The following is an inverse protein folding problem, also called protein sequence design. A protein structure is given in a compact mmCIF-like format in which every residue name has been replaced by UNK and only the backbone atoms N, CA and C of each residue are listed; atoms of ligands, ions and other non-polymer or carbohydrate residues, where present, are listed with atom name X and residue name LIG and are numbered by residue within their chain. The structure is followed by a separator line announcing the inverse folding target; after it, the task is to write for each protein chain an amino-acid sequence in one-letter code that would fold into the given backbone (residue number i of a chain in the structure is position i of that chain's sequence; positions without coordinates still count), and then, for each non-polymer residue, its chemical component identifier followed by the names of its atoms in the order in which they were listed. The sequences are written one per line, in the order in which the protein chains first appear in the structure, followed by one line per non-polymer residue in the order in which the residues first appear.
data_IF_661263822563
#
_entry.id   IF_661263822563
#
_cell.length_a   1.000
_cell.length_b   1.000
_cell.length_c   1.000
_cell.angle_alpha   90.00
_cell.angle_beta   90.00
_cell.angle_gamma   90.00
#
_symmetry.space_group_name_H-M   'P 1'
#
loop_
_entity.id
_entity.type
_entity.pdbx_description
1 polymer ?
#
# COMPACT_ATOMS: atom_id res chain seq x y z
N UNK A 1 10.16 -17.50 7.57
CA UNK A 1 10.15 -17.57 6.10
C UNK A 1 10.34 -16.05 5.57
N UNK A 2 11.36 -15.95 4.50
CA UNK A 2 11.37 -14.70 4.09
C UNK A 2 10.28 -13.59 3.41
N UNK A 3 10.26 -12.22 4.05
CA UNK A 3 8.92 -11.33 4.06
C UNK A 3 9.22 -10.39 2.17
N UNK A 4 8.57 -10.33 1.50
CA UNK A 4 8.83 -9.50 0.32
C UNK A 4 7.95 -8.47 0.14
N UNK A 5 8.53 -7.38 0.14
CA UNK A 5 7.16 -5.58 0.31
C UNK A 5 7.55 -5.72 -1.30
N UNK A 6 6.39 -5.84 -2.04
CA UNK A 6 6.33 -5.23 -3.33
C UNK A 6 5.42 -4.28 -3.40
N UNK A 7 5.80 -3.56 -4.30
CA UNK A 7 5.42 -2.04 -4.77
C UNK A 7 4.53 -2.26 -5.44
N UNK A 8 2.92 -1.76 -5.43
CA UNK A 8 1.92 -1.54 -6.67
C UNK A 8 1.61 -0.52 -6.79
N UNK A 9 2.15 0.48 -8.33
CA UNK A 9 2.14 1.02 -9.08
C UNK A 9 0.13 2.14 -8.83
N UNK A 10 0.22 3.34 -8.47
CA UNK A 10 -1.21 3.74 -8.10
C UNK A 10 -1.64 4.35 -10.30
N UNK A 11 -0.42 4.37 -10.92
CA UNK A 11 -0.63 4.93 -12.27
C UNK A 11 -1.31 3.16 -12.91
N UNK A 12 -0.97 2.16 -12.62
CA UNK A 12 -2.22 0.93 -12.67
C UNK A 12 -3.02 0.88 -13.01
N UNK A 13 -3.74 1.82 -11.97
CA UNK A 13 -5.36 2.12 -12.31
C UNK A 13 -6.07 2.09 -13.45
N UNK A 14 -5.62 2.26 -14.96
CA UNK A 14 -6.48 1.98 -15.78
C UNK A 14 -5.56 1.26 -16.74
N UNK A 15 -4.22 0.09 -16.33
CA UNK A 15 -3.59 -0.11 -17.19
C UNK A 15 -4.49 -1.58 -17.11
N UNK A 16 -4.14 -2.45 -18.95
CA UNK A 16 -5.00 -3.86 -18.95
C UNK A 16 -4.13 -4.86 -17.91
N UNK A 17 -2.86 -4.35 -18.07
CA UNK A 17 -2.31 -5.65 -17.23
C UNK A 17 -2.64 -5.54 -15.76
N UNK A 18 -2.96 -4.76 -15.20
CA UNK A 18 -3.56 -4.64 -13.58
C UNK A 18 -3.96 -6.19 -13.57
N UNK A 19 -5.00 -6.29 -13.63
CA UNK A 19 -6.08 -7.69 -13.90
C UNK A 19 -5.21 -8.81 -13.60
N UNK A 20 -3.90 -8.93 -15.00
CA UNK A 20 -3.33 -9.79 -14.27
C UNK A 20 -2.37 -9.80 -13.39
N UNK A 21 -1.62 -8.40 -12.95
CA UNK A 21 -0.57 -8.46 -11.93
C UNK A 21 -1.43 -9.16 -10.74
N UNK A 22 -2.56 -9.15 -10.46
CA UNK A 22 -3.06 -9.00 -9.16
C UNK A 22 -3.62 -10.37 -9.27
N UNK A 23 -4.15 -11.42 -10.14
CA UNK A 23 -4.29 -12.93 -10.63
C UNK A 23 -3.19 -13.61 -10.39
N UNK A 24 -1.94 -13.00 -10.96
CA UNK A 24 0.19 -13.44 -10.72
C UNK A 24 0.29 -13.40 -9.08
N UNK A 25 -0.12 -12.13 -8.38
CA UNK A 25 0.52 -11.67 -6.92
C UNK A 25 -0.91 -12.98 -6.06
N UNK A 26 -2.21 -12.92 -5.95
CA UNK A 26 -3.05 -13.35 -5.06
C UNK A 26 -3.51 -14.30 -5.20
N UNK A 27 -3.38 -14.86 -6.63
CA UNK A 27 -4.77 -15.86 -7.03
C UNK A 27 -3.48 -17.69 -6.87
N UNK A 28 -2.59 -17.54 -6.17
CA UNK A 28 -1.23 -18.94 -6.62
C UNK A 28 -0.82 -18.80 -4.98
N UNK A 29 -0.74 -20.17 -4.85
CA UNK A 29 -0.23 -20.56 -3.04
C UNK A 29 1.25 -20.30 -3.53
N UNK A 30 1.91 -19.66 -2.25
CA UNK A 30 3.19 -19.18 -1.77
C UNK A 30 3.40 -19.59 -0.48
N UNK A 31 5.17 -20.56 -0.58
CA UNK A 31 5.59 -20.33 1.06
C UNK A 31 6.07 -19.62 1.74
N UNK A 32 6.53 -18.21 0.71
CA UNK A 32 6.80 -16.73 1.38
C UNK A 32 5.76 -16.03 1.27
N UNK A 33 6.03 -14.94 2.16
CA UNK A 33 5.07 -14.11 2.49
C UNK A 33 5.28 -12.85 1.83
N UNK A 34 4.31 -12.25 0.92
CA UNK A 34 4.53 -10.83 -0.27
C UNK A 34 2.99 -9.99 0.75
N UNK A 35 3.88 -9.33 0.59
CA UNK A 35 3.07 -7.54 1.49
C UNK A 35 3.26 -6.69 0.11
N UNK A 36 1.65 -6.84 -0.37
CA UNK A 36 1.58 -5.74 -1.33
C UNK A 36 1.43 -4.64 -0.97
N UNK A 37 2.31 -2.93 -1.40
CA UNK A 37 2.10 -1.69 -0.55
C UNK A 37 1.33 -1.53 -2.29
N UNK A 38 -0.01 -0.43 -2.06
CA UNK A 38 -0.76 -0.06 -3.10
C UNK A 38 -0.14 1.34 -3.20
N UNK A 39 0.32 1.72 -4.26
CA UNK A 39 0.10 3.25 -4.45
C UNK A 39 -1.18 4.38 -4.43
N UNK A 40 -1.30 5.57 -4.65
CA UNK A 40 -2.64 6.32 -4.24
C UNK A 40 -3.48 6.14 -5.66
N UNK A 41 -2.92 5.48 -6.68
CA UNK A 41 -3.69 5.77 -7.81
C UNK A 41 -4.33 7.46 -8.42
N UNK A 42 -5.20 7.66 -9.06
CA UNK A 42 -6.11 8.73 -9.40
C UNK A 42 -6.82 9.54 -8.07
N UNK A 43 -6.86 8.75 -6.99
CA UNK A 43 -7.36 9.34 -5.19
C UNK A 43 -6.33 10.56 -5.02
N UNK A 44 -4.71 9.78 -4.97
CA UNK A 44 -3.85 10.88 -4.43
C UNK A 44 -3.68 11.90 -5.56
N UNK A 45 -3.87 11.58 -7.24
CA UNK A 45 -3.33 12.50 -7.57
C UNK A 45 -4.55 13.84 -7.48
N UNK A 46 -5.77 13.44 -7.22
CA UNK A 46 -6.78 14.50 -7.27
C UNK A 46 -6.28 15.43 -5.79
N UNK A 47 -5.80 14.79 -4.72
CA UNK A 47 -5.47 15.54 -3.32
C UNK A 47 -4.39 16.37 -3.62
N UNK A 48 -3.22 16.06 -4.70
CA UNK A 48 -1.95 16.56 -4.82
C UNK A 48 -2.23 18.14 -5.90
N UNK A 49 -3.60 17.52 -6.82
CA UNK A 49 -4.13 18.97 -7.17
C UNK A 49 -4.69 19.88 -6.44
N UNK A 50 -5.50 18.93 -6.28
CA UNK A 50 -6.68 20.29 -4.87
C UNK A 50 -5.72 21.26 -4.08
N UNK A 51 -4.77 20.48 -3.34
CA UNK A 51 -3.48 20.91 -2.43
C UNK A 51 -2.85 21.92 -3.31
N UNK A 52 -2.53 22.18 -4.24
CA UNK A 52 -2.13 22.91 -5.45
C UNK A 52 -2.63 24.10 -5.66
N UNK A 53 -4.03 24.07 -5.79
CA UNK A 53 -5.32 25.07 -5.82
C UNK A 53 -5.93 25.76 -4.73
N UNK A 54 -5.90 24.95 -3.47
CA UNK A 54 -6.19 25.55 -1.98
C UNK A 54 -5.09 26.05 -1.20
N UNK A 55 -3.97 25.02 -1.68
CA UNK A 55 -2.76 25.98 -1.01
C UNK A 55 -2.52 24.93 0.73
N UNK A 56 -3.82 24.40 1.37
CA UNK A 56 -3.69 23.71 2.60
C UNK A 56 -2.26 23.08 2.80
N UNK A 57 -1.61 22.66 3.65
CA UNK A 57 -0.69 22.25 4.25
C UNK A 57 -0.15 20.67 4.20
N UNK A 58 0.98 20.34 3.63
CA UNK A 58 1.91 18.97 3.36
C UNK A 58 1.29 17.67 4.46
N UNK A 59 1.48 18.16 5.60
CA UNK A 59 0.83 17.18 6.22
C UNK A 59 -0.41 16.81 6.05
N UNK A 60 -1.36 17.61 6.08
CA UNK A 60 -2.68 17.28 5.58
C UNK A 60 -3.04 16.75 4.25
N UNK A 61 -2.32 16.86 3.29
CA UNK A 61 -2.43 16.36 2.08
C UNK A 61 -1.83 14.95 1.91
N UNK A 62 -0.52 14.72 2.89
CA UNK A 62 -0.05 13.74 3.26
C UNK A 62 -0.53 12.67 3.53
N UNK A 63 -1.33 13.13 4.69
CA UNK A 63 -2.60 12.09 5.42
C UNK A 63 -3.65 11.74 4.36
N UNK A 64 -3.93 12.63 3.89
CA UNK A 64 -5.14 11.89 2.69
C UNK A 64 -4.58 11.52 1.93
N UNK A 65 -3.39 11.55 1.34
CA UNK A 65 -2.42 10.47 0.28
C UNK A 65 -2.58 9.06 0.75
N UNK A 66 -2.13 8.96 2.20
CA UNK A 66 -2.38 7.34 2.67
C UNK A 66 -3.58 6.96 2.81
N UNK A 67 -4.84 7.87 2.84
CA UNK A 67 -5.82 7.31 2.80
C UNK A 67 -6.31 7.19 1.29
N UNK A 68 -6.01 7.71 0.63
CA UNK A 68 -5.95 7.54 -0.96
C UNK A 68 -5.46 6.31 -1.09
N UNK A 69 -4.28 5.89 -0.46
CA UNK A 69 -3.82 4.40 -1.02
C UNK A 69 -4.33 3.36 -0.12
N UNK A 70 -5.04 3.48 0.67
CA UNK A 70 -6.12 2.87 1.72
C UNK A 70 -7.56 2.71 0.33
N UNK A 71 -7.60 3.88 -0.01
CA UNK A 71 -9.22 3.51 -0.93
C UNK A 71 -8.53 2.76 -2.49
N UNK A 72 -7.67 2.94 -2.68
CA UNK A 72 -6.89 2.15 -3.61
C UNK A 72 -6.87 0.90 -3.59
N UNK A 73 -6.04 0.62 -2.18
CA UNK A 73 -6.01 -0.80 -2.28
C UNK A 73 -7.99 -1.61 -1.83
N UNK A 74 -8.86 -1.00 -1.56
CA UNK A 74 -9.87 -1.75 -1.43
C UNK A 74 -10.61 -1.66 -3.18
N UNK A 75 -10.29 -0.26 -3.95
CA UNK A 75 -10.80 -0.26 -5.30
C UNK A 75 -10.02 -2.06 -5.77
N UNK A 76 -8.77 -2.18 -5.49
CA UNK A 76 -8.02 -3.87 -6.08
C UNK A 76 -9.03 -4.64 -5.43
N UNK A 77 -9.77 -4.86 -4.03
CA UNK A 77 -10.09 -5.98 -3.94
C UNK A 77 -11.73 -6.05 -4.61
N UNK A 78 -12.24 -4.99 -5.18
CA UNK A 78 -13.40 -5.05 -6.41
C UNK A 78 -12.79 -5.65 -7.55
N UNK A 79 -11.34 -5.99 -7.92
CA UNK A 79 -11.49 -6.65 -9.35
C UNK A 79 -10.96 -8.15 -8.81
N UNK A 80 -9.98 -8.01 -7.45
CA UNK A 80 -9.78 -9.03 -7.38
C UNK A 80 -10.48 -9.79 -6.11
N UNK A 81 -10.91 -10.78 -5.40
CA UNK A 81 -11.83 -11.21 -4.42
C UNK A 81 -10.71 -12.28 -3.56
N UNK A 82 -9.56 -12.83 -4.33
CA UNK A 82 -8.14 -13.60 -3.34
C UNK A 82 -7.25 -12.34 -2.50
N UNK A 83 -7.77 -10.96 -2.69
CA UNK A 83 -7.04 -10.54 -1.96
C UNK A 83 -7.32 -10.42 -0.77
N UNK A 84 -6.25 -10.61 0.23
CA UNK A 84 -6.26 -10.90 1.65
C UNK A 84 -5.65 -9.57 2.59
N UNK A 85 -6.86 -8.62 2.76
CA UNK A 85 -5.95 -7.48 3.30
C UNK A 85 -5.51 -7.77 4.46
N UNK A 86 -3.97 -6.89 4.98
CA UNK A 86 -3.28 -6.90 5.88
C UNK A 86 -3.53 -5.67 6.53
N UNK A 87 -4.67 -5.15 7.76
CA UNK A 87 -4.36 -4.24 8.26
C UNK A 87 -2.95 -3.79 9.22
N UNK A 88 -2.79 -4.58 10.18
CA UNK A 88 -1.67 -4.66 11.09
C UNK A 88 -0.35 -5.76 10.68
N UNK A 89 0.73 -5.05 10.38
CA UNK A 89 1.70 -5.98 10.20
C UNK A 89 2.38 -6.94 11.12
N UNK A 90 1.86 -6.34 12.55
CA UNK A 90 2.41 -7.10 13.42
C UNK A 90 1.67 -8.98 13.71
N UNK A 91 0.84 -9.32 13.40
CA UNK A 91 0.47 -9.74 12.97
C UNK A 91 1.67 -11.27 12.27
N UNK A 92 2.05 -10.69 11.48
CA UNK A 92 3.36 -11.64 10.16
C UNK A 92 4.16 -11.79 11.36
N UNK A 93 4.70 -11.36 12.84
CA UNK A 93 5.60 -11.85 13.64
C UNK A 93 4.89 -13.00 14.78
N UNK A 94 3.83 -12.82 14.96
CA UNK A 94 2.88 -14.06 15.66
C UNK A 94 2.72 -15.32 15.19
N UNK A 95 2.55 -15.16 13.58
CA UNK A 95 2.32 -16.74 13.06
C UNK A 95 3.15 -17.30 12.09
N UNK A 96 4.24 -17.79 12.46
CA UNK A 96 5.16 -18.00 11.67
C UNK A 96 4.61 -19.20 10.28
N UNK A 97 3.64 -19.59 10.56
CA UNK A 97 3.14 -20.55 9.88
C UNK A 97 2.19 -19.69 7.96
N UNK A 98 2.01 -18.23 8.43
CA UNK A 98 1.60 -17.57 7.49
C UNK A 98 2.45 -17.45 6.01
N UNK A 99 1.38 -18.13 4.76
CA UNK A 99 2.47 -18.12 3.81
C UNK A 99 1.64 -17.23 2.90
N UNK A 100 1.65 -16.66 1.79
CA UNK A 100 0.82 -16.33 0.74
C UNK A 100 0.78 -15.00 0.35
N UNK A 101 0.05 -14.09 -0.37
CA UNK A 101 0.22 -12.46 -0.73
C UNK A 101 -0.78 -11.89 -0.08
N UNK A 102 -0.68 -10.55 0.65
CA UNK A 102 -1.48 -9.97 1.65
C UNK A 102 -1.39 -8.27 0.66
N UNK A 103 -2.31 -7.49 0.78
CA UNK A 103 -2.37 -6.39 0.42
C UNK A 103 -2.67 -5.03 1.93
N UNK A 104 -1.65 -4.66 2.05
CA UNK A 104 -1.49 -3.66 2.90
C UNK A 104 -1.96 -2.63 3.00
N UNK A 105 -2.83 -2.31 4.37
CA UNK A 105 -3.63 -0.84 3.78
C UNK A 105 -2.80 -0.42 5.00
N UNK A 106 -2.08 1.03 4.79
CA UNK A 106 -1.42 1.75 5.68
C UNK A 106 -2.36 2.93 6.87
N UNK A 107 -3.40 1.77 7.64
CA UNK A 107 -4.18 2.55 8.32
C UNK A 107 -3.20 2.98 10.18
N UNK A 108 -2.48 1.77 10.28
CA UNK A 108 -1.96 1.63 11.16
C UNK A 108 -0.13 3.31 11.16
N UNK A 109 -0.51 3.26 10.21
CA UNK A 109 0.81 4.47 9.59
C UNK A 109 -0.05 5.74 10.07
N UNK A 110 -1.07 5.93 9.72
CA UNK A 110 -2.27 6.92 10.04
C UNK A 110 -2.18 7.27 11.52
N UNK A 111 -2.32 6.07 12.19
CA UNK A 111 -2.15 6.61 13.48
C UNK A 111 -0.73 7.03 14.65
N UNK A 112 -0.03 6.27 13.93
CA UNK A 112 1.86 6.36 13.84
C UNK A 112 2.62 6.95 12.85
N UNK A 113 2.03 8.76 12.66
CA UNK A 113 2.84 9.49 11.63
C UNK A 113 4.14 10.09 11.99
N UNK A 114 4.45 9.79 13.45
CA UNK A 114 6.01 10.43 13.73
C UNK A 114 7.48 9.60 13.24
N UNK A 115 7.18 8.23 12.32
CA UNK A 115 7.92 7.81 11.82
C UNK A 115 8.50 8.00 10.22
N UNK A 116 7.95 9.13 9.73
CA UNK A 116 7.32 9.10 8.06
C UNK A 116 7.47 10.64 8.10
N UNK A 117 7.99 11.40 7.04
CA UNK A 117 8.19 12.82 6.23
C UNK A 117 6.49 13.04 6.20
N UNK A 118 5.95 14.04 6.51
CA UNK A 118 4.17 14.22 6.17
C UNK A 118 4.84 15.32 4.69
N UNK A 119 5.04 15.26 3.85
CA UNK A 119 5.41 15.74 2.52
C UNK A 119 5.38 14.43 1.29
N UNK A 120 5.14 15.06 -0.13
CA UNK A 120 5.35 14.29 -1.22
C UNK A 120 6.49 13.57 -1.58
N UNK A 121 7.22 14.16 -0.93
CA UNK A 121 8.63 12.94 -1.38
C UNK A 121 8.80 11.84 -0.15
N UNK A 122 7.66 11.55 0.65
CA UNK A 122 7.65 10.53 1.20
C UNK A 122 6.20 9.58 0.44
N UNK A 123 6.74 9.51 -0.99
CA UNK A 123 5.38 8.41 -1.54
C UNK A 123 5.31 6.92 -1.41
N UNK A 124 4.38 6.18 -2.25
CA UNK A 124 4.51 4.79 -2.24
C UNK A 124 5.35 4.09 -2.17
N UNK A 125 6.64 4.39 -2.84
CA UNK A 125 8.20 3.85 -3.08
C UNK A 125 8.59 3.89 -1.29
N UNK A 126 8.92 5.39 -1.13
CA UNK A 126 9.25 5.54 0.31
C UNK A 126 8.43 4.79 1.87
N UNK A 127 7.51 4.71 1.30
CA UNK A 127 6.68 3.94 2.27
C UNK A 127 6.98 2.09 1.74
N UNK A 128 6.81 1.71 1.13
CA UNK A 128 7.22 0.66 0.74
C UNK A 128 9.31 0.37 1.28
N UNK A 129 10.15 1.14 1.21
CA UNK A 129 11.08 1.38 1.79
C UNK A 129 11.21 0.39 3.08
N UNK A 130 10.38 1.56 3.96
CA UNK A 130 10.40 2.01 4.66
C UNK A 130 9.50 0.70 5.77
N UNK A 131 8.48 0.08 5.00
CA UNK A 131 7.76 -1.06 5.41
C UNK A 131 9.00 -2.32 5.01
N UNK A 132 9.98 -2.65 4.44
CA UNK A 132 10.83 -3.62 4.13
C UNK A 132 11.80 -3.44 5.21
N UNK A 133 12.24 -1.85 5.59
CA UNK A 133 12.90 -2.22 6.87
C UNK A 133 12.25 -2.61 7.79
N UNK A 134 11.27 -1.52 8.21
CA UNK A 134 10.22 -2.52 9.66
C UNK A 134 10.51 -3.93 9.73
N UNK A 135 9.96 -4.36 8.46
CA UNK A 135 9.84 -5.91 8.36
C UNK A 135 10.71 -6.73 8.84
N UNK A 136 12.44 -6.12 7.88
CA UNK A 136 13.47 -7.07 7.92
C UNK A 136 13.15 -7.61 6.93
N UNK A 137 12.85 -7.44 5.97
CA UNK A 137 12.06 -7.99 4.43
C UNK A 137 13.65 -7.82 3.36
#
# INVERSE_FOLDING_TARGET
MPVIVLKLGGSLMHSKELVVWLENIFSRTRDNIIIVVPGGGEFAENIRETQRQLNFNNKIAHKMALLAMCQYGYFLTGINADIKILKNTKILRLDKNIGGSFLWLPDDLLENISEITENWDFSSDSISLWLATYLTA
#
